data_IF_652513241801
#
_entry.id   IF_652513241801
#
_cell.length_a   1.000
_cell.length_b   1.000
_cell.length_c   1.000
_cell.angle_alpha   90.00
_cell.angle_beta   90.00
_cell.angle_gamma   90.00
#
_symmetry.space_group_name_H-M   'P 1'
#
loop_
_entity.id
_entity.type
_entity.pdbx_description
1 polymer ?
#
# COMPACT_ATOMS: atom_id res chain seq x y z
N UNK A 1 -8.20 -9.13 13.86
CA UNK A 1 -7.46 -7.48 13.48
C UNK A 1 -8.46 -6.79 13.10
N UNK A 2 -8.29 -5.48 13.49
CA UNK A 2 -9.06 -4.67 13.11
C UNK A 2 -8.49 -3.77 12.07
N UNK A 3 -7.91 -3.62 11.81
CA UNK A 3 -6.48 -2.72 10.62
C UNK A 3 -5.75 -3.31 10.63
N UNK A 4 -4.99 -2.88 9.28
CA UNK A 4 -3.62 -3.31 8.61
C UNK A 4 -2.54 -3.69 9.78
N UNK A 5 -2.63 -2.68 10.21
CA UNK A 5 -1.06 -2.69 11.76
C UNK A 5 -1.84 -3.16 12.53
N UNK A 6 -2.53 -3.42 12.98
CA UNK A 6 -3.25 -4.12 14.67
C UNK A 6 -4.40 -4.17 14.75
N UNK A 7 -4.36 -3.31 16.20
CA UNK A 7 -5.62 -2.85 16.87
C UNK A 7 -6.11 -1.52 17.41
N UNK A 8 -4.90 -0.65 16.45
CA UNK A 8 -5.19 0.70 16.28
C UNK A 8 -4.75 1.14 14.74
N UNK A 9 -5.84 2.24 14.20
CA UNK A 9 -5.83 2.67 13.02
C UNK A 9 -4.51 3.40 12.70
N UNK A 10 -3.89 3.17 11.26
CA UNK A 10 -2.66 3.85 11.05
C UNK A 10 -2.95 4.57 9.62
N UNK A 11 -1.85 4.96 9.21
CA UNK A 11 -2.22 5.91 8.09
C UNK A 11 -2.45 5.21 6.59
N UNK A 12 -2.13 3.93 6.51
CA UNK A 12 -2.26 3.13 5.65
C UNK A 12 -3.99 2.59 5.88
N UNK A 13 -4.22 2.15 6.34
CA UNK A 13 -6.13 2.41 6.70
C UNK A 13 -6.65 3.47 6.07
N UNK A 14 -6.79 4.73 6.31
CA UNK A 14 -7.21 5.90 5.65
C UNK A 14 -7.00 5.92 3.93
N UNK A 15 -5.73 5.63 3.61
CA UNK A 15 -5.29 5.07 2.31
C UNK A 15 -5.96 4.27 1.78
N UNK A 16 -5.96 2.52 2.23
CA UNK A 16 -6.98 1.88 1.66
C UNK A 16 -8.17 2.02 1.71
N UNK A 17 -8.85 2.55 2.50
CA UNK A 17 -10.20 3.28 3.13
C UNK A 17 -10.73 4.20 1.59
N UNK A 18 -10.05 5.23 1.76
CA UNK A 18 -10.68 6.19 0.61
C UNK A 18 -10.49 5.43 -1.06
N UNK A 19 -9.53 4.75 -1.02
CA UNK A 19 -9.96 3.61 -2.47
C UNK A 19 -10.91 2.68 -2.53
N UNK A 20 -11.22 1.97 -1.28
CA UNK A 20 -12.44 0.89 -1.19
C UNK A 20 -13.75 1.38 -0.75
N UNK A 21 -14.10 2.92 -0.94
CA UNK A 21 -14.96 3.61 -0.63
C UNK A 21 -16.05 3.28 -1.47
N UNK A 22 -15.41 3.80 -2.47
CA UNK A 22 -16.41 3.78 -3.76
C UNK A 22 -16.54 2.36 -4.42
N UNK A 23 -16.01 1.14 -3.91
CA UNK A 23 -15.59 0.25 -4.62
C UNK A 23 -16.80 -0.93 -3.48
N UNK A 24 -17.15 -0.63 -2.78
CA UNK A 24 -17.59 -1.26 -1.13
C UNK A 24 -18.89 -0.60 -1.14
N UNK A 25 -19.24 0.48 -1.02
CA UNK A 25 -20.63 1.03 -0.53
C UNK A 25 -21.54 1.76 -1.83
N UNK A 26 -20.40 1.63 -3.08
CA UNK A 26 -21.32 2.58 -3.78
C UNK A 26 -21.54 2.21 -4.92
N UNK A 27 -20.51 1.27 -5.74
CA UNK A 27 -20.83 0.85 -7.33
C UNK A 27 -21.00 -0.43 -6.97
N UNK A 28 -22.21 -0.45 -8.06
CA UNK A 28 -22.78 -2.17 -7.84
C UNK A 28 -22.26 -3.07 -8.86
N UNK A 29 -21.15 -2.79 -9.57
CA UNK A 29 -20.39 -3.85 -10.08
C UNK A 29 -19.25 -4.48 -9.52
N UNK A 30 -18.27 -3.75 -8.52
CA UNK A 30 -17.05 -4.43 -7.52
C UNK A 30 -18.08 -4.63 -5.98
N UNK A 31 -19.37 -3.81 -5.83
CA UNK A 31 -20.33 -4.93 -4.83
C UNK A 31 -21.08 -6.26 -5.15
N UNK A 32 -20.68 -6.97 -6.28
CA UNK A 32 -21.12 -8.02 -6.46
C UNK A 32 -19.96 -9.07 -6.06
N UNK A 33 -18.92 -8.90 -6.35
CA UNK A 33 -17.62 -9.41 -5.39
C UNK A 33 -17.61 -9.24 -3.70
N UNK A 34 -17.96 -7.68 -3.38
CA UNK A 34 -17.76 -7.63 -1.71
C UNK A 34 -18.75 -8.60 -1.42
N UNK A 35 -19.74 -8.77 -2.17
CA UNK A 35 -21.19 -9.81 -1.45
C UNK A 35 -20.05 -11.59 -0.90
N UNK A 36 -19.17 -11.69 -1.38
CA UNK A 36 -18.99 -12.95 -1.10
C UNK A 36 -17.51 -12.81 -0.02
N UNK A 37 -17.13 -11.52 0.18
CA UNK A 37 -16.04 -10.69 1.31
C UNK A 37 -16.68 -9.87 2.32
N UNK A 38 -17.55 -9.99 2.40
CA UNK A 38 -18.62 -9.32 3.61
C UNK A 38 -17.47 -8.37 4.64
N UNK A 39 -16.59 -9.09 4.64
CA UNK A 39 -15.85 -8.31 6.17
C UNK A 39 -15.20 -6.87 5.39
N UNK A 40 -14.62 -6.92 3.97
CA UNK A 40 -14.78 -5.85 3.22
C UNK A 40 -15.71 -4.70 3.85
N UNK A 41 -16.42 -4.82 3.49
CA UNK A 41 -18.10 -3.94 3.64
C UNK A 41 -17.66 -2.93 4.97
N UNK A 42 -17.80 -4.39 5.94
CA UNK A 42 -17.80 -3.77 7.63
C UNK A 42 -16.63 -3.43 7.42
N UNK A 43 -15.72 -3.53 7.44
CA UNK A 43 -14.19 -2.68 7.28
C UNK A 43 -14.75 -1.42 6.92
N UNK A 44 -15.05 -1.04 5.83
CA UNK A 44 -14.95 0.31 5.77
C UNK A 44 -15.63 1.08 6.27
N UNK A 45 -16.92 0.41 6.61
CA UNK A 45 -17.75 0.96 7.91
C UNK A 45 -17.49 1.38 9.07
N UNK A 46 -16.31 0.25 9.62
CA UNK A 46 -15.66 0.62 10.78
C UNK A 46 -14.47 1.99 10.64
N UNK A 47 -14.16 1.96 9.41
CA UNK A 47 -12.70 3.09 9.13
C UNK A 47 -13.58 4.41 9.08
N UNK A 48 -14.83 4.25 8.62
CA UNK A 48 -16.14 5.40 8.25
C UNK A 48 -15.61 6.08 9.54
N UNK A 49 -16.12 5.88 10.52
CA UNK A 49 -16.13 6.21 12.05
C UNK A 49 -15.38 5.67 13.01
N UNK A 50 -14.83 6.21 13.39
CA UNK A 50 -13.71 6.01 14.91
C UNK A 50 -13.52 6.81 15.51
N UNK A 51 -14.69 8.01 15.93
CA UNK A 51 -14.61 8.49 16.90
C UNK A 51 -14.97 7.83 18.69
N UNK A 52 -14.22 8.23 19.36
CA UNK A 52 -14.51 7.26 20.30
C UNK A 52 -13.13 6.34 20.49
N UNK A 53 -12.56 5.91 19.73
CA UNK A 53 -11.98 4.94 19.28
C UNK A 53 -10.62 4.87 20.73
N UNK A 54 -10.46 3.96 21.50
CA UNK A 54 -9.49 4.03 22.27
C UNK A 54 -8.14 3.52 21.58
N UNK A 55 -7.00 4.22 21.02
CA UNK A 55 -5.70 4.26 21.01
C UNK A 55 -4.58 3.84 22.09
N UNK A 56 -3.74 3.14 21.65
CA UNK A 56 -2.31 2.84 22.61
C UNK A 56 -1.51 2.04 21.71
N UNK A 57 0.04 2.18 22.35
CA UNK A 57 1.00 1.76 21.42
C UNK A 57 1.32 0.94 21.07
N UNK A 58 0.92 -0.29 22.41
CA UNK A 58 0.94 -1.42 22.17
C UNK A 58 -0.51 -2.56 21.57
N UNK A 59 -1.34 -1.23 20.59
CA UNK A 59 -2.31 -1.73 19.51
C UNK A 59 -1.41 -1.98 18.26
N UNK A 60 -0.18 -1.59 18.55
CA UNK A 60 0.56 -1.81 17.02
C UNK A 60 0.42 -3.63 16.70
N UNK A 61 1.14 -3.69 15.56
CA UNK A 61 1.86 -5.47 15.90
C UNK A 61 3.42 -5.41 15.95
N UNK A 62 3.35 -6.61 16.42
CA UNK A 62 4.56 -6.76 16.69
C UNK A 62 5.29 -6.94 14.94
N UNK A 63 5.91 -6.04 14.66
CA UNK A 63 6.73 -5.71 13.08
C UNK A 63 8.03 -6.55 13.25
N UNK A 64 8.37 -7.46 14.38
CA UNK A 64 8.94 -8.66 14.04
C UNK A 64 8.55 -10.24 13.26
N UNK A 65 7.46 -10.16 13.83
CA UNK A 65 6.59 -11.08 13.75
C UNK A 65 4.91 -10.61 12.59
N UNK A 66 5.46 -10.36 11.67
CA UNK A 66 3.73 -9.40 11.07
C UNK A 66 3.59 -10.90 10.76
N UNK A 67 1.73 -10.44 10.63
CA UNK A 67 1.38 -11.50 10.09
C UNK A 67 0.89 -11.56 9.07
N UNK A 68 0.53 -13.04 8.00
CA UNK A 68 0.69 -13.16 6.88
C UNK A 68 -0.25 -12.36 6.05
N UNK A 69 -0.90 -11.71 6.56
CA UNK A 69 -2.26 -11.24 5.88
C UNK A 69 -1.34 -9.74 5.76
N UNK A 70 -0.56 -8.87 6.39
CA UNK A 70 0.20 -8.15 5.64
C UNK A 70 0.90 -7.90 4.52
N UNK A 71 1.54 -9.55 4.89
CA UNK A 71 2.50 -9.72 3.96
C UNK A 71 2.06 -9.92 2.48
N UNK A 72 1.38 -10.81 2.24
CA UNK A 72 0.29 -11.43 0.93
C UNK A 72 -0.08 -9.79 0.79
N UNK A 73 -0.81 -8.85 1.22
CA UNK A 73 -1.00 -7.08 0.80
C UNK A 73 0.30 -6.22 0.47
N UNK A 74 1.62 -6.47 0.84
CA UNK A 74 2.83 -6.19 0.54
C UNK A 74 2.94 -7.05 -0.79
N UNK A 75 3.07 -8.34 -0.56
CA UNK A 75 3.60 -8.93 -1.99
C UNK A 75 2.54 -8.35 -3.37
N UNK A 76 1.07 -7.68 -3.03
CA UNK A 76 0.48 -7.45 -4.08
C UNK A 76 0.54 -6.27 -4.78
N UNK A 77 1.13 -5.19 -3.65
CA UNK A 77 1.84 -3.76 -4.26
C UNK A 77 3.23 -4.28 -4.53
N UNK A 78 3.70 -5.54 -4.31
CA UNK A 78 5.80 -5.33 -4.80
C UNK A 78 5.30 -6.33 -6.23
N UNK A 79 3.89 -6.80 -6.51
CA UNK A 79 3.71 -6.90 -7.82
C UNK A 79 3.36 -6.46 -9.08
N UNK A 80 2.88 -5.23 -8.63
CA UNK A 80 1.88 -4.32 -9.74
C UNK A 80 2.56 -2.65 -9.25
N UNK A 81 1.83 -2.30 -8.31
CA UNK A 81 2.98 -1.16 -7.56
C UNK A 81 3.69 -0.37 -8.00
N UNK A 82 4.58 -1.33 -7.06
CA UNK A 82 6.08 -1.18 -6.83
C UNK A 82 6.73 -0.87 -7.99
N UNK A 83 6.62 -1.91 -9.02
CA UNK A 83 7.45 -1.82 -10.49
C UNK A 83 7.01 -0.37 -11.24
N UNK A 84 5.07 -0.24 -11.31
CA UNK A 84 4.76 0.56 -12.01
C UNK A 84 6.01 2.39 -11.48
N UNK A 85 5.83 2.04 -9.82
CA UNK A 85 6.14 3.22 -9.61
C UNK A 85 7.58 3.85 -9.67
N UNK A 86 8.28 2.66 -9.83
CA UNK A 86 9.95 2.98 -10.36
C UNK A 86 9.86 3.17 -11.82
N UNK A 87 9.14 2.45 -12.73
CA UNK A 87 8.86 2.66 -13.98
C UNK A 87 8.53 4.06 -14.38
N UNK A 88 7.29 4.41 -13.70
CA UNK A 88 7.19 6.10 -13.61
C UNK A 88 8.07 7.15 -13.33
N UNK A 89 8.84 6.74 -12.02
CA UNK A 89 9.42 7.56 -11.68
C UNK A 89 10.93 7.99 -12.77
N UNK A 90 11.26 6.79 -13.58
CA UNK A 90 12.17 6.50 -14.38
C UNK A 90 11.79 7.50 -15.92
N UNK A 91 10.26 7.36 -15.68
CA UNK A 91 10.07 8.34 -17.09
C UNK A 91 9.61 10.10 -16.92
N UNK A 92 9.22 10.22 -15.83
CA UNK A 92 9.09 11.29 -15.47
C UNK A 92 10.40 12.25 -14.95
N UNK A 93 11.41 11.48 -14.77
CA UNK A 93 13.02 12.11 -14.69
C UNK A 93 13.71 11.88 -15.83
N UNK A 94 13.76 11.64 -17.20
CA UNK A 94 13.64 11.04 -18.69
C UNK A 94 12.85 12.53 -19.26
N UNK A 95 12.04 13.13 -19.04
CA UNK A 95 10.88 14.05 -19.45
C UNK A 95 10.22 12.50 -20.74
N UNK A 96 10.26 11.97 -20.66
CA UNK A 96 9.21 11.13 -21.39
C UNK A 96 8.31 11.49 -21.55
N UNK A 97 7.27 10.95 -23.03
CA UNK A 97 5.70 11.45 -22.90
C UNK A 97 5.37 10.60 -22.47
N UNK A 98 5.68 9.75 -22.34
CA UNK A 98 4.56 8.02 -22.38
C UNK A 98 5.94 7.37 -21.44
N UNK A 99 5.03 6.82 -20.87
CA UNK A 99 5.52 5.31 -19.64
C UNK A 99 5.09 4.46 -20.19
N UNK A 100 6.13 3.27 -20.92
CA UNK A 100 5.46 2.00 -21.29
C UNK A 100 6.35 1.16 -20.63
N UNK A 101 5.77 0.21 -19.81
CA UNK A 101 6.15 -1.68 -19.35
C UNK A 101 5.17 -2.62 -19.51
N UNK A 102 5.58 -3.86 -18.77
CA UNK A 102 5.26 -4.38 -18.42
C UNK A 102 4.34 -4.72 -17.04
N UNK A 103 3.33 -5.06 -17.08
CA UNK A 103 2.83 -5.40 -15.43
C UNK A 103 1.93 -6.71 -15.20
N UNK A 104 2.64 -7.51 -14.72
CA UNK A 104 2.13 -8.83 -14.40
C UNK A 104 2.19 -9.50 -15.83
N UNK A 105 2.46 -9.36 -17.33
CA UNK A 105 2.59 -10.07 -18.35
C UNK A 105 1.78 -9.24 -19.38
N UNK A 106 1.32 -7.97 -18.52
CA UNK A 106 0.35 -7.18 -19.84
C UNK A 106 1.20 -6.11 -20.01
N UNK A 107 0.72 -5.68 -21.47
CA UNK A 107 1.58 -3.95 -21.57
C UNK A 107 0.86 -3.58 -20.85
N UNK A 108 1.67 -2.08 -20.31
CA UNK A 108 0.83 -1.08 -19.21
C UNK A 108 1.28 0.53 -20.12
N UNK A 109 0.73 1.09 -20.22
CA UNK A 109 0.59 2.32 -20.82
C UNK A 109 0.11 3.64 -20.41
N UNK A 110 0.78 4.73 -19.79
CA UNK A 110 0.22 5.93 -19.74
C UNK A 110 1.30 7.18 -19.69
N UNK A 111 0.89 8.11 -19.65
CA UNK A 111 1.39 9.30 -19.13
C UNK A 111 2.17 9.63 -18.47
N UNK A 112 3.60 10.07 -17.93
CA UNK A 112 4.27 10.06 -16.84
C UNK A 112 3.45 10.32 -15.60
N UNK A 113 3.71 10.87 -14.41
CA UNK A 113 2.33 11.26 -13.44
C UNK A 113 3.47 11.64 -12.51
N UNK A 114 4.00 12.65 -12.49
CA UNK A 114 4.99 13.83 -11.64
C UNK A 114 4.64 13.44 -10.19
N UNK A 115 3.60 13.81 -9.89
CA UNK A 115 2.77 13.95 -8.24
C UNK A 115 3.64 11.85 -7.42
N UNK A 116 3.46 11.07 -8.04
CA UNK A 116 3.50 9.82 -8.01
C UNK A 116 5.11 9.45 -7.18
N UNK A 117 5.83 10.18 -8.95
CA UNK A 117 7.02 10.33 -8.98
C UNK A 117 7.86 11.05 -7.74
N UNK A 118 7.05 12.04 -7.28
CA UNK A 118 7.75 12.82 -5.45
C UNK A 118 6.99 11.42 -4.41
N UNK A 119 6.07 11.36 -4.80
CA UNK A 119 6.04 10.52 -3.62
C UNK A 119 6.68 9.07 -3.18
N UNK A 120 7.58 8.77 -4.50
CA UNK A 120 8.70 7.35 -4.48
C UNK A 120 9.98 8.29 -3.66
N UNK A 121 10.27 9.53 -4.17
CA UNK A 121 11.08 9.93 -3.53
C UNK A 121 10.82 10.40 -1.93
N UNK A 122 9.45 10.88 -1.68
CA UNK A 122 9.18 10.78 -0.11
C UNK A 122 9.44 9.20 0.94
N UNK A 123 9.03 8.00 0.03
CA UNK A 123 9.14 7.25 0.38
C UNK A 123 10.70 6.62 0.48
N UNK A 124 11.34 7.10 -0.30
CA UNK A 124 13.08 7.22 -0.01
C UNK A 124 13.88 7.53 1.27
N UNK A 125 13.29 9.11 0.98
CA UNK A 125 13.99 9.51 2.21
C UNK A 125 13.49 9.15 3.38
N UNK A 126 12.28 8.69 3.88
CA UNK A 126 11.28 8.25 5.81
C UNK A 126 12.75 6.99 5.25
N UNK A 127 12.76 6.31 4.39
CA UNK A 127 13.61 4.58 4.59
C UNK A 127 15.07 5.14 4.64
N UNK A 128 15.63 6.48 4.51
CA UNK A 128 16.97 6.49 4.53
C UNK A 128 16.89 7.17 5.91
N UNK A 129 15.98 7.86 6.45
CA UNK A 129 16.05 8.25 8.02
C UNK A 129 15.99 7.13 9.02
N UNK A 130 15.78 6.37 8.64
CA UNK A 130 15.55 5.05 9.58
C UNK A 130 17.04 4.72 10.16
N UNK A 131 16.94 4.18 11.67
CA UNK A 131 18.29 3.79 12.14
C UNK A 131 18.59 2.55 11.09
N UNK A 132 20.14 2.14 11.58
CA UNK A 132 20.13 1.00 10.88
C UNK A 132 19.59 0.03 11.59
N UNK A 133 19.06 -0.52 12.56
CA UNK A 133 18.15 -1.23 13.54
C UNK A 133 16.78 -1.37 12.88
N UNK A 134 16.14 -0.52 12.96
CA UNK A 134 14.56 -0.33 11.93
C UNK A 134 14.72 -0.28 10.73
N UNK A 135 15.61 -0.06 9.93
CA UNK A 135 15.75 -0.33 8.41
C UNK A 135 15.98 -1.88 8.30
N UNK A 136 16.43 -2.93 9.07
CA UNK A 136 17.05 -4.04 9.23
C UNK A 136 16.15 -4.33 9.52
N UNK A 137 14.74 -4.34 10.51
CA UNK A 137 13.97 -5.00 10.15
C UNK A 137 12.44 -4.96 9.59
N UNK A 138 12.14 -3.70 9.01
CA UNK A 138 11.84 -3.17 7.69
C UNK A 138 12.19 -3.91 6.39
N UNK A 139 12.90 -4.14 6.34
CA UNK A 139 13.90 -5.14 5.36
C UNK A 139 13.51 -6.60 5.51
N UNK A 140 13.55 -6.83 6.84
CA UNK A 140 12.77 -8.48 7.41
C UNK A 140 11.32 -8.55 6.51
N UNK A 141 10.58 -7.92 6.88
CA UNK A 141 8.67 -7.55 6.45
C UNK A 141 9.03 -7.60 4.98
N UNK A 142 9.55 -6.27 4.14
CA UNK A 142 9.40 -6.44 2.88
C UNK A 142 9.90 -7.05 2.14
N UNK A 143 11.10 -8.30 2.54
CA UNK A 143 11.62 -9.21 2.02
C UNK A 143 10.42 -10.35 1.41
N UNK A 144 10.77 -10.59 -0.20
CA UNK A 144 9.75 -11.76 -0.85
C UNK A 144 8.90 -10.94 -1.09
N UNK A 145 8.75 -9.82 -0.46
CA UNK A 145 7.25 -8.82 -0.98
C UNK A 145 7.51 -8.58 -2.63
N UNK A 146 8.63 -8.12 -2.90
CA UNK A 146 8.82 -7.11 -3.79
C UNK A 146 8.85 -5.84 -4.37
N UNK A 147 8.58 -5.18 -2.64
CA UNK A 147 8.37 -3.86 -2.36
C UNK A 147 9.87 -3.16 -2.56
N UNK A 148 10.95 -3.75 -1.65
CA UNK A 148 12.35 -3.25 -1.63
C UNK A 148 12.49 -2.77 -3.48
N UNK A 149 12.40 -3.00 -4.08
CA UNK A 149 12.57 -2.89 -5.61
C UNK A 149 12.21 -0.67 -5.43
N UNK A 150 11.84 -0.57 -4.56
CA UNK A 150 11.40 0.45 -4.64
C UNK A 150 12.22 1.67 -4.01
N UNK A 151 13.30 0.91 -2.92
CA UNK A 151 14.30 1.46 -2.47
C UNK A 151 15.35 1.63 -2.60
N UNK A 152 16.33 0.46 -3.62
CA UNK A 152 16.92 0.26 -4.85
C UNK A 152 17.47 1.92 -5.16
#
# INVERSE_FOLDING_TARGET
QPFLLGERPGSCDFAFYGQLTCLALFDPTPQAIILEYPRVYAWVEIVEELSGYLVSDDHWIDIDNPPETLKNILKEVGRLYAPYLVGNAKAVMAKADKLEIELDGQPWEQAPFTYQAKCLMWLREAYQELSESDRARVDKVLDGTGVLQMFV
#
